data_IF_787014314244
#
_entry.id   IF_787014314244
#
_cell.length_a   1.000
_cell.length_b   1.000
_cell.length_c   1.000
_cell.angle_alpha   90.00
_cell.angle_beta   90.00
_cell.angle_gamma   90.00
#
_symmetry.space_group_name_H-M   'P 1'
#
loop_
_entity.id
_entity.type
_entity.pdbx_description
1 polymer ?
#
# COMPACT_ATOMS: atom_id res chain seq x y z
N UNK A 1 10.10 -23.98 -13.98
CA UNK A 1 10.74 -22.72 -12.85
C UNK A 1 9.71 -22.44 -12.03
N UNK A 2 10.27 -22.52 -11.23
CA UNK A 2 8.68 -21.63 -9.45
C UNK A 2 8.37 -20.38 -9.92
N UNK A 3 6.97 -20.17 -10.05
CA UNK A 3 6.49 -18.83 -10.08
C UNK A 3 7.12 -18.04 -9.16
N UNK A 4 7.42 -18.45 -7.62
CA UNK A 4 8.14 -17.99 -6.31
C UNK A 4 9.82 -17.39 -6.84
N UNK A 5 10.38 -18.15 -7.36
CA UNK A 5 11.52 -17.80 -7.99
C UNK A 5 11.76 -16.55 -8.93
N UNK A 6 10.90 -16.94 -9.78
CA UNK A 6 10.38 -15.62 -10.80
C UNK A 6 10.26 -14.61 -10.10
N UNK A 7 9.35 -14.23 -9.62
CA UNK A 7 8.69 -13.46 -8.10
C UNK A 7 9.76 -13.00 -7.19
N UNK A 8 10.29 -13.80 -6.76
CA UNK A 8 11.73 -13.03 -6.02
C UNK A 8 12.54 -12.61 -6.76
N UNK A 9 12.91 -12.70 -7.93
CA UNK A 9 14.43 -12.18 -8.77
C UNK A 9 13.21 -10.78 -9.15
N UNK A 10 12.26 -10.53 -9.65
CA UNK A 10 11.49 -9.51 -10.02
C UNK A 10 11.22 -8.41 -8.84
N UNK A 11 11.28 -9.07 -7.91
CA UNK A 11 11.37 -8.24 -6.59
C UNK A 11 12.93 -7.26 -6.33
N UNK A 12 13.66 -7.85 -6.21
CA UNK A 12 15.30 -8.07 -6.12
C UNK A 12 15.46 -6.66 -7.25
N UNK A 13 15.41 -7.48 -8.39
CA UNK A 13 15.80 -6.23 -9.82
C UNK A 13 14.92 -5.17 -9.53
N UNK A 14 13.70 -4.85 -9.11
CA UNK A 14 12.86 -3.34 -8.77
C UNK A 14 13.77 -3.10 -7.40
N UNK A 15 14.01 -3.12 -6.47
CA UNK A 15 14.22 -2.92 -5.66
C UNK A 15 15.94 -2.71 -5.87
N UNK A 16 16.84 -3.09 -6.45
CA UNK A 16 18.11 -3.22 -7.07
C UNK A 16 18.96 -3.94 -5.63
N UNK A 17 18.32 -4.50 -5.16
CA UNK A 17 19.10 -5.31 -3.71
C UNK A 17 18.73 -6.98 -3.65
N UNK A 18 19.74 -7.70 -3.00
CA UNK A 18 18.92 -8.82 -2.54
C UNK A 18 17.77 -8.86 -1.12
N UNK A 19 17.05 -9.98 -1.44
CA UNK A 19 16.01 -10.27 -1.08
C UNK A 19 16.40 -10.17 0.65
N UNK A 20 17.31 -10.85 1.35
CA UNK A 20 18.38 -11.06 2.31
C UNK A 20 18.28 -9.37 3.14
N UNK A 21 19.24 -8.47 2.31
CA UNK A 21 19.51 -6.83 2.48
C UNK A 21 18.02 -6.90 2.51
N UNK A 22 16.83 -6.55 2.22
CA UNK A 22 15.61 -5.90 2.00
C UNK A 22 15.14 -6.45 3.69
N UNK A 23 15.24 -7.91 3.96
CA UNK A 23 14.72 -8.36 5.58
C UNK A 23 15.79 -8.01 6.15
N UNK A 24 16.98 -7.87 6.07
CA UNK A 24 17.46 -7.21 7.25
C UNK A 24 17.55 -5.52 7.64
N UNK A 25 17.10 -4.67 6.54
CA UNK A 25 17.06 -3.39 6.66
C UNK A 25 15.90 -2.72 7.08
N UNK A 26 14.97 -3.68 7.03
CA UNK A 26 13.35 -3.36 7.69
C UNK A 26 13.47 -2.42 8.72
N UNK A 27 14.70 -2.10 9.73
CA UNK A 27 14.74 -1.53 10.88
C UNK A 27 15.52 -0.14 11.04
N UNK A 28 16.35 0.51 9.91
CA UNK A 28 16.59 1.68 9.84
C UNK A 28 16.42 2.83 8.71
N UNK A 29 16.38 2.24 7.91
CA UNK A 29 16.46 3.29 6.71
C UNK A 29 15.18 2.90 5.80
N UNK A 30 14.30 2.12 5.83
CA UNK A 30 13.63 2.02 4.44
C UNK A 30 12.02 2.12 5.19
N UNK A 31 11.90 3.14 6.26
CA UNK A 31 10.87 3.90 6.99
C UNK A 31 10.15 4.77 6.15
N UNK A 32 10.70 5.01 5.06
CA UNK A 32 9.67 5.88 3.96
C UNK A 32 8.97 4.58 2.97
N UNK A 33 9.66 3.65 2.63
CA UNK A 33 8.51 3.16 1.58
C UNK A 33 7.30 1.84 2.50
N UNK A 34 6.47 2.61 2.32
CA UNK A 34 5.00 1.76 3.40
C UNK A 34 4.44 0.82 2.12
N UNK A 35 5.06 0.16 1.24
CA UNK A 35 4.98 -1.32 0.60
C UNK A 35 5.52 -2.35 1.01
N UNK A 36 6.99 -1.89 1.42
CA UNK A 36 7.95 -2.81 1.66
C UNK A 36 7.51 -4.02 2.36
N UNK A 37 6.77 -3.33 3.92
CA UNK A 37 6.71 -4.21 5.11
C UNK A 37 5.87 -5.17 4.72
N UNK A 38 4.89 -4.73 3.47
CA UNK A 38 3.33 -5.67 3.41
C UNK A 38 4.08 -6.38 1.90
N UNK A 39 4.77 -5.84 1.45
CA UNK A 39 5.51 -6.86 0.02
C UNK A 39 5.83 -7.91 0.98
N UNK A 40 7.18 -8.20 1.37
CA UNK A 40 7.94 -8.40 2.54
C UNK A 40 6.90 -10.26 2.79
N UNK A 41 5.81 -9.75 3.35
CA UNK A 41 5.54 -10.72 4.46
C UNK A 41 4.00 -11.43 3.55
N UNK A 42 4.04 -10.38 1.66
CA UNK A 42 3.76 -11.82 0.77
C UNK A 42 4.54 -12.79 0.20
N UNK A 43 5.57 -11.86 0.35
CA UNK A 43 6.81 -12.75 -0.40
C UNK A 43 7.28 -14.08 0.09
N UNK A 44 6.91 -13.71 2.04
CA UNK A 44 7.23 -14.77 2.69
C UNK A 44 6.25 -15.74 2.60
N UNK A 45 4.88 -15.39 2.40
CA UNK A 45 3.27 -16.60 2.00
C UNK A 45 3.76 -16.98 0.90
N UNK A 46 4.21 -16.18 -0.29
CA UNK A 46 4.67 -17.21 -1.39
C UNK A 46 5.20 -18.30 -1.44
N UNK A 47 6.44 -17.92 -0.77
CA UNK A 47 7.80 -18.98 -0.23
C UNK A 47 6.97 -20.09 -0.01
N UNK A 48 6.48 -19.85 1.00
CA UNK A 48 5.75 -20.47 2.09
C UNK A 48 4.58 -21.87 1.23
N UNK A 49 3.84 -21.42 0.48
CA UNK A 49 2.98 -22.08 -0.92
C UNK A 49 3.69 -22.57 -1.65
N UNK A 50 4.37 -22.36 -2.18
CA UNK A 50 4.90 -22.54 -3.45
C UNK A 50 6.06 -23.99 -2.39
N UNK A 51 6.34 -24.05 -1.14
CA UNK A 51 7.22 -25.12 -0.98
C UNK A 51 6.09 -25.96 -0.84
N UNK A 52 4.88 -25.79 0.03
CA UNK A 52 3.74 -26.78 0.01
C UNK A 52 3.54 -27.44 -0.91
N UNK A 53 3.18 -26.85 -2.48
CA UNK A 53 2.80 -26.86 -3.59
C UNK A 53 3.99 -28.02 -4.67
N UNK A 54 5.37 -27.63 -3.82
CA UNK A 54 6.19 -28.95 -4.17
C UNK A 54 6.06 -30.20 -3.25
N UNK A 55 5.88 -29.96 -2.23
CA UNK A 55 5.40 -30.84 -1.34
C UNK A 55 4.11 -31.92 -1.95
N UNK A 56 2.87 -31.37 -1.92
CA UNK A 56 1.87 -32.32 -2.46
C UNK A 56 2.57 -32.78 -4.18
N UNK A 57 3.02 -32.39 -4.87
CA UNK A 57 4.00 -32.85 -5.87
C UNK A 57 4.15 -34.20 -5.86
N UNK A 58 5.35 -34.16 -4.41
CA UNK A 58 6.47 -35.61 -4.45
C UNK A 58 5.35 -36.41 -3.93
N UNK A 59 4.08 -36.07 -3.12
CA UNK A 59 2.86 -37.19 -2.72
C UNK A 59 2.41 -37.92 -3.81
N UNK A 60 1.89 -36.89 -4.90
CA UNK A 60 1.58 -37.18 -5.88
C UNK A 60 1.97 -37.88 -6.92
N UNK A 61 3.14 -37.41 -6.97
CA UNK A 61 4.13 -38.83 -7.68
C UNK A 61 4.48 -40.09 -7.09
N UNK A 62 5.01 -40.19 -5.91
CA UNK A 62 4.81 -41.02 -4.73
C UNK A 62 3.59 -42.22 -5.04
N UNK A 63 2.58 -41.60 -4.89
CA UNK A 63 0.77 -42.62 -4.61
C UNK A 63 0.75 -42.62 -6.33
N UNK A 64 0.95 -41.93 -7.51
CA UNK A 64 0.93 -42.16 -8.48
C UNK A 64 1.51 -43.55 -8.85
N UNK A 65 3.07 -43.61 -8.62
CA UNK A 65 4.17 -44.75 -8.86
C UNK A 65 3.69 -46.13 -7.92
N UNK A 66 3.25 -45.49 -6.74
CA UNK A 66 2.25 -47.14 -6.30
C UNK A 66 1.14 -47.89 -7.11
N UNK A 67 0.15 -46.60 -7.19
CA UNK A 67 -0.78 -46.88 -8.39
C UNK A 67 -0.29 -47.97 -9.34
N UNK A 68 0.43 -47.64 -10.49
CA UNK A 68 1.38 -48.14 -11.47
C UNK A 68 1.88 -49.71 -10.93
N UNK A 69 2.56 -49.79 -9.58
CA UNK A 69 2.54 -51.59 -8.81
C UNK A 69 1.51 -51.97 -8.98
N UNK A 70 0.04 -51.34 -9.05
CA UNK A 70 -1.14 -52.41 -9.02
C UNK A 70 -2.20 -52.48 -7.69
N UNK A 71 -1.25 -51.20 -6.83
CA UNK A 71 -2.01 -50.87 -5.29
C UNK A 71 -3.44 -50.25 -5.99
N UNK A 72 -4.38 -50.79 -6.94
CA UNK A 72 -5.21 -50.06 -7.46
C UNK A 72 -6.71 -49.51 -5.92
N UNK A 73 -6.21 -49.90 -4.74
CA UNK A 73 -6.90 -49.06 -3.68
C UNK A 73 -6.60 -47.75 -3.62
N UNK A 74 -5.41 -47.21 -3.96
CA UNK A 74 -5.13 -46.17 -3.89
C UNK A 74 -5.56 -44.88 -5.14
N UNK A 75 -6.87 -45.36 -5.70
CA UNK A 75 -6.77 -43.92 -7.12
C UNK A 75 -7.69 -42.79 -6.14
N UNK A 76 -8.54 -42.98 -4.96
CA UNK A 76 -9.25 -42.13 -4.33
C UNK A 76 -8.12 -41.41 -4.00
N UNK A 77 -6.55 -41.64 -3.03
CA UNK A 77 -5.85 -40.67 -2.70
C UNK A 77 -4.63 -40.36 -3.73
N UNK A 78 -4.80 -40.80 -4.88
CA UNK A 78 -4.16 -40.36 -6.19
C UNK A 78 -5.27 -38.92 -6.75
N UNK A 79 -6.18 -38.76 -6.49
CA UNK A 79 -7.49 -37.78 -7.01
C UNK A 79 -7.08 -37.25 -5.93
N UNK A 80 -7.30 -37.33 -4.76
CA UNK A 80 -7.08 -35.90 -3.07
C UNK A 80 -5.84 -35.45 -3.70
N UNK A 81 -4.65 -35.59 -4.30
CA UNK A 81 -3.04 -35.25 -4.09
C UNK A 81 -3.16 -34.87 -5.27
N UNK A 82 -3.91 -34.93 -6.10
CA UNK A 82 -3.67 -34.29 -7.63
C UNK A 82 -4.99 -32.94 -7.54
N UNK A 83 -5.96 -32.95 -6.85
CA UNK A 83 -6.75 -31.88 -6.07
C UNK A 83 -5.96 -31.07 -5.63
N UNK A 84 -5.11 -31.24 -4.62
CA UNK A 84 -4.69 -30.83 -3.44
C UNK A 84 -3.35 -29.68 -4.29
N UNK A 85 -2.43 -30.30 -5.08
CA UNK A 85 -1.39 -29.58 -5.92
C UNK A 85 -1.85 -28.59 -6.87
N UNK A 86 -3.90 -29.20 -7.88
CA UNK A 86 -4.21 -27.92 -8.16
C UNK A 86 -4.87 -26.85 -7.73
N UNK A 87 -4.83 -27.19 -6.39
CA UNK A 87 -5.20 -25.61 -5.43
C UNK A 87 -4.33 -24.97 -4.53
N UNK A 88 -3.26 -25.79 -4.57
CA UNK A 88 -1.96 -24.89 -4.64
C UNK A 88 -1.35 -24.21 -5.10
N UNK A 89 -1.23 -24.59 -6.59
CA UNK A 89 -0.57 -24.04 -7.48
C UNK A 89 -1.55 -22.75 -7.79
N UNK A 90 -2.85 -22.85 -7.71
CA UNK A 90 -3.80 -21.61 -7.90
C UNK A 90 -3.73 -20.57 -6.88
N UNK A 91 -2.90 -21.50 -5.81
CA UNK A 91 -3.00 -20.38 -4.73
C UNK A 91 -1.72 -19.74 -4.77
N UNK A 92 -0.59 -20.12 -5.41
CA UNK A 92 0.90 -19.78 -5.35
C UNK A 92 0.87 -19.02 -6.87
N UNK A 93 -0.27 -19.08 -7.57
CA UNK A 93 -0.10 -17.74 -8.60
C UNK A 93 -0.85 -16.41 -8.21
N UNK A 94 -2.01 -16.90 -7.47
CA UNK A 94 -2.79 -15.89 -6.76
C UNK A 94 -1.65 -14.73 -5.85
N UNK A 95 -1.40 -15.54 -5.09
CA UNK A 95 -0.07 -14.57 -4.26
C UNK A 95 1.02 -14.03 -5.29
N UNK A 96 1.50 -14.79 -6.27
CA UNK A 96 2.68 -13.93 -7.03
C UNK A 96 1.82 -12.74 -7.76
N UNK A 97 0.33 -13.08 -8.39
CA UNK A 97 -0.08 -11.47 -8.83
C UNK A 97 -0.42 -10.66 -7.78
N UNK A 98 -0.35 -10.79 -6.36
CA UNK A 98 -0.55 -9.60 -5.50
C UNK A 98 0.33 -9.46 -4.92
N UNK A 99 1.61 -9.69 -5.36
CA UNK A 99 2.63 -9.06 -5.45
C UNK A 99 3.46 -8.99 -6.24
N UNK A 100 3.43 -8.75 -7.18
CA UNK A 100 3.26 -8.08 -8.57
C UNK A 100 2.63 -7.01 -8.62
N UNK A 101 1.12 -6.84 -8.35
CA UNK A 101 0.39 -5.31 -8.33
C UNK A 101 0.85 -4.59 -6.99
N UNK A 102 1.93 -5.06 -5.96
CA UNK A 102 2.62 -3.89 -5.00
C UNK A 102 3.68 -3.44 -5.37
N UNK A 103 4.07 -4.21 -6.43
CA UNK A 103 5.32 -3.57 -6.79
C UNK A 103 4.62 -2.18 -8.04
N UNK A 104 3.56 -2.79 -8.88
CA UNK A 104 3.10 -1.47 -9.47
C UNK A 104 2.60 -0.51 -8.55
N UNK A 105 1.96 -0.63 -7.63
CA UNK A 105 1.34 0.27 -6.68
C UNK A 105 3.02 1.00 -6.33
N UNK A 106 4.03 0.82 -6.07
CA UNK A 106 5.30 1.38 -5.53
C UNK A 106 5.83 2.05 -6.65
N UNK A 107 5.89 1.23 -8.11
CA UNK A 107 5.70 2.65 -9.34
C UNK A 107 5.23 3.27 -9.54
N UNK A 108 3.73 3.36 -9.24
CA UNK A 108 3.10 4.70 -9.54
C UNK A 108 3.42 5.67 -8.47
N UNK A 109 3.77 5.12 -6.93
CA UNK A 109 4.72 5.84 -5.91
C UNK A 109 5.66 6.47 -6.44
N UNK A 110 6.51 6.10 -6.68
CA UNK A 110 8.33 6.51 -6.84
C UNK A 110 7.28 7.22 -8.11
N UNK A 111 6.63 7.40 -9.03
CA UNK A 111 5.93 8.21 -10.32
C UNK A 111 5.42 9.64 -10.20
N UNK A 112 4.61 9.39 -8.38
CA UNK A 112 4.02 10.88 -8.25
C UNK A 112 4.49 11.45 -7.64
N UNK A 113 4.51 13.05 -8.39
CA UNK A 113 5.31 14.52 -8.45
C UNK A 113 5.46 13.84 -6.55
N UNK A 114 6.34 14.06 -6.02
CA UNK A 114 7.06 14.17 -4.68
C UNK A 114 5.99 15.30 -4.15
N UNK A 115 4.76 14.14 -3.54
CA UNK A 115 3.76 15.24 -2.44
C UNK A 115 5.05 16.01 -1.45
N UNK A 116 5.61 17.03 -2.03
CA UNK A 116 6.68 17.72 -0.68
C UNK A 116 5.61 17.66 0.39
N UNK A 117 5.91 16.75 1.24
CA UNK A 117 5.26 17.36 2.43
C UNK A 117 5.20 19.06 2.66
N UNK A 118 4.22 19.44 2.54
CA UNK A 118 3.96 20.84 2.21
C UNK A 118 3.80 21.37 4.05
N UNK A 119 4.56 21.16 4.73
CA UNK A 119 4.73 21.53 6.12
C UNK A 119 6.13 21.69 6.58
N UNK A 120 7.08 22.16 4.96
CA UNK A 120 7.59 23.58 5.16
C UNK A 120 6.61 24.52 5.28
N UNK A 121 6.65 25.06 6.36
CA UNK A 121 5.96 26.31 7.36
C UNK A 121 6.82 27.36 5.92
N UNK A 122 6.08 27.64 4.59
CA UNK A 122 6.59 28.91 4.19
C UNK A 122 6.06 29.62 4.62
N UNK A 123 7.03 30.58 4.76
CA UNK A 123 6.54 31.53 6.27
C UNK A 123 5.05 32.59 4.62
N UNK A 124 3.97 32.50 5.66
CA UNK A 124 2.76 32.76 4.70
C UNK A 124 2.84 33.87 3.67
N UNK A 125 2.96 33.29 2.57
CA UNK A 125 3.02 34.81 1.91
C UNK A 125 2.02 36.09 1.98
N UNK A 126 2.56 37.45 1.91
CA UNK A 126 1.80 38.77 2.07
C UNK A 126 0.03 38.28 1.54
N UNK A 127 -0.44 37.60 0.91
CA UNK A 127 -1.74 37.23 0.79
C UNK A 127 -2.27 36.44 1.16
N UNK A 128 -1.89 35.36 2.10
CA UNK A 128 -2.31 34.02 2.96
C UNK A 128 -2.28 34.94 4.32
N UNK A 129 -1.57 36.09 4.67
CA UNK A 129 -1.34 36.51 5.81
C UNK A 129 -2.76 37.60 5.85
N UNK A 130 -2.88 38.64 4.76
CA UNK A 130 -4.29 38.89 4.69
C UNK A 130 -5.21 38.59 4.59
N UNK A 131 -5.66 37.13 4.04
CA UNK A 131 -6.65 36.39 3.40
C UNK A 131 -7.10 35.96 5.49
N UNK A 132 -5.73 35.57 6.12
CA UNK A 132 -6.04 35.14 7.36
C UNK A 132 -6.57 35.92 8.12
N UNK A 133 -5.81 37.01 8.77
CA UNK A 133 -6.44 38.19 8.95
C UNK A 133 -8.21 38.58 8.55
N UNK A 134 -8.47 38.65 7.30
CA UNK A 134 -9.97 38.77 6.97
C UNK A 134 -10.86 36.99 7.22
N UNK A 135 -10.19 36.36 7.15
CA UNK A 135 -10.92 35.18 8.21
C UNK A 135 -11.64 35.15 9.15
N UNK A 136 -10.50 35.56 9.85
CA UNK A 136 -10.49 35.63 11.33
C UNK A 136 -11.71 36.47 11.94
N UNK A 137 -11.80 37.88 11.18
CA UNK A 137 -12.79 38.97 11.41
C UNK A 137 -14.30 38.29 10.91
N UNK A 138 -14.28 37.79 9.85
CA UNK A 138 -15.28 36.98 9.48
C UNK A 138 -16.10 35.98 10.22
N UNK A 139 -14.75 34.39 10.94
CA UNK A 139 -14.91 33.65 12.16
C UNK A 139 -15.45 34.37 13.22
N UNK A 140 -15.13 35.90 13.88
CA UNK A 140 -15.81 36.43 14.59
C UNK A 140 -16.83 36.60 14.94
N UNK A 141 -17.89 37.10 13.53
CA UNK A 141 -19.23 37.27 13.13
C UNK A 141 -19.94 35.71 12.79
N UNK A 142 -19.39 34.56 13.19
CA UNK A 142 -20.05 33.55 12.85
C UNK A 142 -20.80 32.52 14.44
N UNK A 143 -21.66 32.16 14.01
CA UNK A 143 -22.29 31.35 15.67
C UNK A 143 -21.60 29.95 15.61
N UNK A 144 -21.04 29.75 14.21
CA UNK A 144 -20.48 28.24 14.02
C UNK A 144 -19.19 28.15 12.91
N UNK A 145 -18.32 28.00 12.82
CA UNK A 145 -17.12 28.15 12.38
C UNK A 145 -17.33 26.82 10.93
N UNK A 146 -17.75 26.93 10.27
CA UNK A 146 -17.85 26.00 9.18
C UNK A 146 -17.54 26.22 7.70
N UNK A 147 -17.30 25.12 6.85
CA UNK A 147 -16.32 25.71 5.62
C UNK A 147 -17.44 26.33 4.73
N UNK A 148 -18.75 26.72 4.50
CA UNK A 148 -19.76 27.26 3.80
C UNK A 148 -20.01 28.38 4.33
N UNK A 149 -20.06 28.77 5.65
CA UNK A 149 -20.24 30.12 6.55
C UNK A 149 -19.09 31.04 5.97
N UNK A 150 -17.89 30.40 6.51
CA UNK A 150 -16.36 31.07 6.00
C UNK A 150 -16.28 31.38 4.83
N UNK A 151 -16.58 30.38 3.59
CA UNK A 151 -17.00 30.86 2.27
C UNK A 151 -17.72 31.70 1.65
N UNK A 152 -19.18 32.03 1.96
CA UNK A 152 -20.09 32.96 2.12
C UNK A 152 -19.31 34.24 3.06
N UNK A 153 -18.76 34.61 3.99
CA UNK A 153 -17.85 35.87 4.17
C UNK A 153 -17.39 35.97 3.63
N UNK A 154 -16.33 35.43 3.26
CA UNK A 154 -15.10 35.84 2.21
C UNK A 154 -15.68 36.50 0.99
N UNK A 155 -16.66 35.85 0.36
CA UNK A 155 -17.03 35.89 -0.72
C UNK A 155 -17.94 37.27 -0.55
N UNK A 156 -18.69 37.84 0.42
CA UNK A 156 -19.45 39.16 0.45
C UNK A 156 -18.42 40.63 0.70
N UNK A 157 -17.17 39.92 1.32
CA UNK A 157 -15.71 41.00 1.29
C UNK A 157 -15.31 40.76 0.09
N UNK A 158 -15.75 40.57 -1.07
CA UNK A 158 -14.57 40.09 -2.29
C UNK A 158 -13.80 39.31 -2.56
N UNK A 159 -13.11 38.15 -1.60
CA UNK A 159 -12.11 37.61 -1.49
C UNK A 159 -12.56 36.44 -2.43
N UNK A 160 -12.66 35.79 -3.44
CA UNK A 160 -12.66 35.21 -4.07
C UNK A 160 -11.49 33.80 -3.86
N UNK A 161 -11.75 32.35 -2.80
CA UNK A 161 -11.20 31.47 -2.04
C UNK A 161 -11.20 30.12 -2.95
N UNK A 162 -9.74 29.61 -2.92
CA UNK A 162 -9.68 28.23 -3.93
C UNK A 162 -10.15 27.31 -2.25
N UNK A 163 -10.95 25.97 -2.98
CA UNK A 163 -10.90 24.66 -1.80
C UNK A 163 -9.89 24.66 -1.44
N UNK A 164 -9.01 24.58 -1.79
CA UNK A 164 -7.53 24.02 -1.25
C UNK A 164 -7.14 25.06 0.03
N UNK A 165 -7.13 26.57 -0.16
CA UNK A 165 -6.82 27.92 0.56
C UNK A 165 -7.57 27.57 1.92
N UNK A 166 -9.08 28.26 1.13
CA UNK A 166 -9.97 27.71 2.33
C UNK A 166 -9.77 26.45 3.54
N UNK A 167 -9.52 25.17 2.78
CA UNK A 167 -9.54 24.54 3.94
C UNK A 167 -8.25 24.63 4.81
N UNK A 168 -6.74 24.99 4.36
CA UNK A 168 -6.33 25.71 4.91
C UNK A 168 -6.22 26.71 5.94
N UNK A 169 -7.12 27.47 5.60
CA UNK A 169 -7.58 28.71 6.87
C UNK A 169 -7.93 28.39 7.88
N UNK A 170 -8.89 27.14 7.40
CA UNK A 170 -10.18 26.67 8.34
C UNK A 170 -9.51 26.00 9.15
N UNK A 171 -8.70 24.85 8.83
CA UNK A 171 -7.39 24.00 9.91
C UNK A 171 -6.63 25.03 11.05
N UNK A 172 -6.36 26.32 10.29
CA UNK A 172 -5.44 27.43 10.97
C UNK A 172 -6.32 27.83 12.02
N UNK A 173 -7.54 28.29 12.21
CA UNK A 173 -8.67 29.02 12.64
C UNK A 173 -8.95 27.79 13.78
N UNK A 174 -9.12 27.26 13.37
CA UNK A 174 -9.92 25.66 14.38
C UNK A 174 -8.47 25.44 15.50
N UNK A 175 -7.14 25.41 15.38
CA UNK A 175 -6.24 25.38 15.88
C UNK A 175 -5.53 26.51 16.98
N UNK A 176 -6.04 27.74 16.49
CA UNK A 176 -6.15 29.09 17.17
C UNK A 176 -7.18 28.78 17.83
N UNK A 177 -8.30 28.29 17.85
CA UNK A 177 -9.60 28.13 18.56
C UNK A 177 -9.78 27.19 19.65
N UNK A 178 -8.67 26.12 19.74
CA UNK A 178 -8.39 25.26 20.77
C UNK A 178 -7.21 25.88 21.56
N UNK A 179 -6.85 26.83 21.26
CA UNK A 179 -5.22 26.67 22.93
C UNK A 179 -5.38 28.27 23.13
N UNK A 180 -6.83 29.25 22.87
CA UNK A 180 -7.31 30.12 23.08
C UNK A 180 -8.86 29.73 24.11
#
# INVERSE_FOLDING_TARGET
MSTAIYTHRLVEHRYGRPLEKLQRGNGSRHSDDPVLPILLRRLDGLAQTSADAQSARRNLDAAWQRHRSGEHALDDLVLLYATEVVDLERQEQSEAEAVWDLLDVRLLLDRAPARRPSAQRAAPSPDDQHLLAVAREVAAGLNRLNREALRRGLRDRGIPVSNRRLGAVLQRLRAESAYG
#
